data_IF_132960371385
#
_entry.id   IF_132960371385
#
_cell.length_a   1.000
_cell.length_b   1.000
_cell.length_c   1.000
_cell.angle_alpha   90.00
_cell.angle_beta   90.00
_cell.angle_gamma   90.00
#
_symmetry.space_group_name_H-M   'P 1'
#
loop_
_entity.id
_entity.type
_entity.pdbx_description
1 polymer ?
#
# COMPACT_ATOMS: atom_id res chain seq x y z
N UNK A 1 7.55 17.52 11.08
CA UNK A 1 7.44 16.18 11.17
C UNK A 1 6.08 15.15 11.09
N UNK A 2 6.07 14.20 9.70
CA UNK A 2 4.45 13.37 9.85
C UNK A 2 4.88 12.31 11.18
N UNK A 3 4.00 12.89 11.43
CA UNK A 3 3.49 11.38 12.67
C UNK A 3 2.62 10.37 11.49
N UNK A 4 3.51 9.25 11.77
CA UNK A 4 3.17 7.85 11.73
C UNK A 4 2.05 7.23 12.41
N UNK A 5 1.09 6.76 12.03
CA UNK A 5 0.11 6.33 12.48
C UNK A 5 -0.82 4.92 12.40
N UNK A 6 -0.45 3.79 13.22
CA UNK A 6 -0.52 2.68 12.81
C UNK A 6 -2.07 2.33 13.98
N UNK A 7 -3.01 1.43 13.04
CA UNK A 7 -4.33 1.37 13.88
C UNK A 7 -4.42 0.00 13.48
N UNK A 8 -4.61 -1.07 14.48
CA UNK A 8 -4.74 -2.67 13.74
C UNK A 8 -6.13 -2.82 14.48
N UNK A 9 -7.26 -3.28 13.39
CA UNK A 9 -8.35 -3.52 14.03
C UNK A 9 -8.43 -5.40 13.64
N UNK A 10 -8.52 -6.00 15.03
CA UNK A 10 -8.44 -7.18 15.08
C UNK A 10 -9.58 -7.99 14.93
N UNK A 11 -10.85 -7.34 14.71
CA UNK A 11 -12.18 -7.85 14.44
C UNK A 11 -12.10 -7.92 12.83
N UNK A 12 -11.25 -7.31 11.97
CA UNK A 12 -11.57 -6.99 10.42
C UNK A 12 -9.96 -7.86 10.01
N UNK A 13 -8.97 -8.03 10.56
CA UNK A 13 -7.38 -8.63 10.46
C UNK A 13 -7.35 -7.26 9.26
N UNK A 14 -7.68 -6.35 10.03
CA UNK A 14 -7.09 -4.83 9.06
C UNK A 14 -6.38 -4.11 9.40
N UNK A 15 -4.75 -3.71 9.24
CA UNK A 15 -4.07 -2.78 9.43
C UNK A 15 -4.12 -1.71 8.75
N UNK A 16 -4.39 -0.03 9.29
CA UNK A 16 -4.17 1.03 9.07
C UNK A 16 -2.93 1.89 9.04
N UNK A 17 -2.17 1.89 8.03
CA UNK A 17 -1.38 3.05 8.02
C UNK A 17 -1.68 4.66 7.66
N UNK A 18 -1.55 5.05 8.47
CA UNK A 18 -1.85 6.36 8.25
C UNK A 18 -0.43 7.54 8.33
N UNK A 19 -0.01 8.39 6.93
CA UNK A 19 0.94 8.93 6.76
C UNK A 19 0.97 10.45 7.01
N UNK A 20 0.16 10.76 7.24
CA UNK A 20 -1.11 12.39 7.17
C UNK A 20 -1.80 12.68 8.09
N UNK A 21 -2.51 13.02 8.86
CA UNK A 21 -3.33 12.94 9.80
C UNK A 21 -3.89 13.98 8.84
N UNK A 22 -6.22 13.46 8.38
CA UNK A 22 -6.58 14.39 8.05
C UNK A 22 -6.51 15.13 6.77
N UNK A 23 -6.31 14.14 5.88
CA UNK A 23 -5.68 14.66 4.23
C UNK A 23 -7.35 14.05 3.58
N UNK A 24 -8.17 14.54 3.12
CA UNK A 24 -9.25 13.98 2.24
C UNK A 24 -8.29 13.26 0.68
N UNK A 25 -7.43 12.24 0.79
CA UNK A 25 -7.07 11.67 -0.15
C UNK A 25 -7.69 10.81 -1.19
N UNK A 26 -7.84 10.38 -2.37
CA UNK A 26 -8.66 9.37 -3.03
C UNK A 26 -7.94 8.37 -2.75
N UNK A 27 -8.81 6.79 -2.48
CA UNK A 27 -8.33 5.31 -2.40
C UNK A 27 -8.36 4.78 -3.38
N UNK A 28 -7.59 3.70 -3.96
CA UNK A 28 -7.31 2.62 -5.08
C UNK A 28 -6.87 1.77 -4.19
N UNK A 29 -7.63 0.38 -4.43
CA UNK A 29 -7.18 -0.87 -4.29
C UNK A 29 -6.32 -1.46 -5.11
N UNK A 30 -5.08 -2.18 -5.09
CA UNK A 30 -4.09 -1.94 -5.84
C UNK A 30 -4.24 -3.95 -5.64
N UNK A 31 -5.12 -4.47 -5.32
CA UNK A 31 -5.72 -5.72 -5.14
C UNK A 31 -6.21 -5.89 -3.84
N UNK A 32 -6.80 -6.73 -3.78
CA UNK A 32 -8.06 -7.66 -2.73
C UNK A 32 -7.99 -7.74 -1.38
N UNK A 33 -5.99 -7.45 -1.45
CA UNK A 33 -5.82 -7.02 0.24
C UNK A 33 -5.07 -5.75 0.48
N UNK A 34 -4.95 -4.94 -0.29
CA UNK A 34 -4.13 -3.60 -0.14
C UNK A 34 -4.73 -2.32 -1.12
N UNK A 35 -5.27 -1.32 0.08
CA UNK A 35 -5.55 -0.37 -0.41
C UNK A 35 -4.85 0.97 0.13
N UNK A 36 -4.64 1.69 -1.31
CA UNK A 36 -3.67 2.81 -1.03
C UNK A 36 -4.51 4.22 -1.37
N UNK A 37 -4.09 4.84 0.16
CA UNK A 37 -4.63 6.44 0.15
C UNK A 37 -3.62 7.26 -0.63
N UNK A 38 -3.67 8.15 -1.17
CA UNK A 38 -3.19 9.70 -1.28
C UNK A 38 -3.93 10.88 -2.07
N UNK A 39 -3.06 11.59 -1.50
CA UNK A 39 -3.67 12.95 -2.09
C UNK A 39 -3.77 13.03 -3.54
N UNK A 40 -4.68 13.18 -4.31
CA UNK A 40 -4.63 13.15 -5.81
C UNK A 40 -3.61 14.65 -6.57
N UNK A 41 -4.05 15.46 -5.83
CA UNK A 41 -3.42 16.93 -6.06
C UNK A 41 -2.27 16.72 -5.91
N UNK A 42 -1.64 16.80 -4.73
CA UNK A 42 0.15 16.75 -4.53
C UNK A 42 0.55 15.18 -4.94
N UNK A 43 0.13 14.16 -5.43
CA UNK A 43 0.01 12.52 -5.30
C UNK A 43 1.05 12.65 -4.18
N UNK A 44 1.10 12.55 -3.22
CA UNK A 44 1.43 12.12 -2.01
C UNK A 44 0.39 11.17 -1.78
N UNK A 45 1.65 9.91 -0.65
CA UNK A 45 1.10 8.59 -0.10
C UNK A 45 0.10 9.32 1.42
N UNK A 46 -1.14 9.68 1.67
CA UNK A 46 -1.46 9.51 2.85
C UNK A 46 -2.01 8.73 3.77
N UNK A 47 -2.10 7.41 3.12
CA UNK A 47 -2.31 6.60 4.35
C UNK A 47 -2.24 5.12 3.19
N UNK A 48 -2.27 3.82 3.95
CA UNK A 48 -1.79 2.76 3.67
C UNK A 48 -3.20 1.56 4.44
N UNK A 49 -3.99 0.74 3.64
CA UNK A 49 -4.54 -0.21 4.22
C UNK A 49 -4.65 -1.67 4.05
N UNK A 50 -4.52 -2.53 4.84
CA UNK A 50 -3.85 -4.04 4.70
C UNK A 50 -4.83 -4.91 5.35
N UNK A 51 -5.18 -5.78 4.04
CA UNK A 51 -6.85 -6.49 4.55
C UNK A 51 -5.77 -8.13 4.69
N UNK A 52 -6.23 -8.81 5.57
CA UNK A 52 -5.91 -10.08 5.91
C UNK A 52 -4.84 -9.85 6.48
N UNK A 53 -4.09 -8.93 7.14
CA UNK A 53 -2.76 -8.15 8.11
C UNK A 53 -2.03 -9.69 8.18
N UNK A 54 -3.19 -10.26 9.10
CA UNK A 54 -2.35 -11.55 10.08
C UNK A 54 -1.78 -12.29 8.66
N UNK A 55 -2.24 -13.15 7.93
CA UNK A 55 -1.81 -13.81 6.69
C UNK A 55 -1.14 -13.13 6.07
N UNK A 56 -0.90 -11.82 5.72
CA UNK A 56 0.10 -11.33 4.91
C UNK A 56 1.48 -11.08 5.78
N UNK A 57 1.52 -11.27 7.04
CA UNK A 57 2.55 -10.74 8.42
C UNK A 57 3.16 -12.69 8.11
N UNK A 58 2.10 -13.70 8.38
CA UNK A 58 2.43 -15.19 8.80
C UNK A 58 2.80 -15.86 7.39
N UNK A 59 2.42 -15.50 6.45
CA UNK A 59 2.41 -15.71 4.57
C UNK A 59 3.40 -15.13 3.98
N UNK A 60 4.12 -14.33 4.38
CA UNK A 60 4.64 -13.17 3.28
C UNK A 60 4.69 -14.21 1.89
N UNK A 61 4.08 -13.81 0.99
CA UNK A 61 3.80 -14.04 -0.50
C UNK A 61 3.57 -12.55 -1.37
N UNK A 62 4.27 -12.89 -2.62
CA UNK A 62 4.15 -11.44 -3.86
C UNK A 62 2.77 -11.33 -4.38
N UNK A 63 2.28 -10.01 -3.64
CA UNK A 63 0.73 -10.06 -4.14
C UNK A 63 0.41 -8.99 -5.56
N UNK A 64 0.30 -9.86 -6.79
CA UNK A 64 -0.01 -9.09 -8.13
C UNK A 64 -0.43 -7.33 -7.95
N UNK A 65 -0.29 -7.03 -8.43
CA UNK A 65 -0.84 -5.55 -8.58
C UNK A 65 -1.78 -5.64 -10.08
N UNK A 66 -2.60 -6.51 -9.86
CA UNK A 66 -3.76 -6.97 -10.85
C UNK A 66 -4.40 -5.67 -11.19
N UNK A 67 -5.15 -4.70 -10.53
CA UNK A 67 -5.60 -3.55 -10.53
C UNK A 67 -5.18 -2.27 -11.13
N UNK A 68 -3.67 -2.40 -11.09
CA UNK A 68 -3.05 -1.49 -11.92
C UNK A 68 -3.17 -0.96 -12.67
N UNK A 69 -3.67 -2.66 -13.99
CA UNK A 69 -3.50 -2.01 -15.22
C UNK A 69 -5.30 -1.70 -15.27
N UNK A 70 -6.04 -2.01 -14.70
CA UNK A 70 -7.60 -1.17 -14.98
C UNK A 70 -7.45 0.40 -14.71
N UNK A 71 -6.24 0.71 -13.77
CA UNK A 71 -6.77 2.04 -14.01
C UNK A 71 -6.38 3.06 -15.26
N UNK A 72 -7.01 4.55 -15.38
CA UNK A 72 -6.54 5.20 -16.57
C UNK A 72 -4.89 5.59 -16.33
N UNK A 73 -4.35 5.80 -17.48
CA UNK A 73 -2.92 6.15 -17.57
C UNK A 73 -2.40 6.76 -16.82
N UNK A 74 -3.00 8.11 -16.42
CA UNK A 74 -2.50 9.08 -15.55
C UNK A 74 -2.90 8.76 -13.84
N UNK A 75 -3.66 8.30 -13.60
CA UNK A 75 -4.24 7.62 -12.10
C UNK A 75 -2.71 6.46 -12.10
N UNK A 76 -2.26 5.47 -13.13
CA UNK A 76 -1.26 4.40 -12.85
C UNK A 76 0.18 5.36 -12.24
N UNK A 77 0.12 6.07 -13.67
CA UNK A 77 1.50 6.92 -13.09
C UNK A 77 1.61 7.67 -12.14
N UNK A 78 0.48 7.78 -11.41
CA UNK A 78 0.89 8.74 -10.04
C UNK A 78 0.76 7.41 -9.32
N UNK A 79 0.06 6.16 -9.04
CA UNK A 79 0.56 5.48 -7.93
C UNK A 79 1.51 4.05 -7.95
N UNK A 80 2.11 4.44 -9.27
CA UNK A 80 3.45 3.97 -9.87
C UNK A 80 4.75 4.63 -8.83
N UNK A 81 4.39 6.25 -9.36
CA UNK A 81 5.32 7.09 -8.70
C UNK A 81 5.46 6.68 -6.76
N UNK A 82 3.83 6.86 -6.37
CA UNK A 82 3.94 7.00 -5.09
C UNK A 82 4.48 5.45 -4.39
N UNK A 83 3.98 4.41 -5.18
CA UNK A 83 4.72 3.23 -4.57
C UNK A 83 6.43 3.18 -4.87
N UNK A 84 6.91 3.82 -5.48
CA UNK A 84 8.83 4.20 -6.19
C UNK A 84 9.30 4.72 -4.93
N UNK A 85 8.31 5.63 -4.06
CA UNK A 85 9.05 6.22 -3.24
C UNK A 85 8.26 6.17 -1.98
N UNK A 86 9.31 6.74 -0.71
CA UNK A 86 8.73 7.03 0.76
C UNK A 86 7.72 7.73 0.63
N UNK A 87 6.93 7.56 2.06
CA UNK A 87 6.65 6.23 2.63
C UNK A 87 6.52 5.04 2.27
N UNK A 88 5.90 4.76 1.16
CA UNK A 88 5.69 3.95 0.76
C UNK A 88 6.26 2.76 0.35
N UNK A 89 7.19 2.89 -0.09
CA UNK A 89 8.41 2.03 -1.01
C UNK A 89 9.49 1.39 0.39
N UNK A 90 8.86 2.37 1.55
CA UNK A 90 9.72 1.50 2.77
C UNK A 90 8.72 0.17 3.25
N UNK A 91 7.52 -0.01 3.26
CA UNK A 91 6.49 -1.00 3.68
C UNK A 91 6.25 -2.10 2.48
N UNK A 92 6.18 -1.17 1.23
CA UNK A 92 5.86 -2.49 -0.41
C UNK A 92 7.28 -2.20 -0.88
N UNK A 93 7.51 -3.55 -1.45
CA UNK A 93 8.28 -3.68 -1.69
C UNK A 93 7.57 -4.17 -3.87
N UNK A 94 8.37 -3.40 -4.24
CA UNK A 94 7.33 -3.68 -5.98
C UNK A 94 8.65 -4.36 -6.25
N UNK A 95 8.41 -5.73 -7.10
CA UNK A 95 9.40 -6.33 -8.09
C UNK A 95 8.52 -7.31 -9.12
N UNK A 96 9.39 -6.89 -10.13
CA UNK A 96 8.68 -7.42 -11.69
C UNK A 96 8.93 -8.70 -11.16
N UNK A 97 7.84 -9.86 -11.28
CA UNK A 97 7.65 -10.96 -11.31
C UNK A 97 8.36 -11.53 -12.85
N UNK A 98 9.34 -12.51 -12.43
CA UNK A 98 9.42 -13.45 -13.80
C UNK A 98 8.41 -13.87 -14.25
N UNK A 99 7.81 -13.80 -15.40
CA UNK A 99 7.19 -14.89 -16.17
C UNK A 99 5.42 -14.53 -16.11
N UNK A 100 5.51 -13.28 -15.74
CA UNK A 100 3.90 -12.33 -15.23
C UNK A 100 4.32 -11.18 -15.85
N UNK A 101 3.19 -10.77 -16.56
CA UNK A 101 3.39 -9.10 -17.09
C UNK A 101 3.11 -8.17 -16.48
N UNK A 102 2.39 -8.38 -15.19
CA UNK A 102 2.00 -7.70 -13.89
C UNK A 102 2.97 -7.41 -12.79
N UNK A 103 3.49 -6.01 -12.23
CA UNK A 103 4.31 -6.48 -10.87
C UNK A 103 3.66 -6.67 -9.94
N UNK A 104 4.58 -7.49 -9.23
CA UNK A 104 4.18 -7.73 -7.61
C UNK A 104 4.68 -7.17 -6.89
N UNK A 105 3.83 -6.68 -5.05
CA UNK A 105 4.08 -6.17 -4.37
C UNK A 105 4.25 -7.10 -3.03
N UNK A 106 5.65 -7.25 -2.03
CA UNK A 106 5.76 -7.71 -1.41
C UNK A 106 5.68 -7.10 0.05
N UNK A 107 4.71 -6.95 1.49
CA UNK A 107 5.24 -6.63 2.17
C UNK A 107 6.03 -7.04 3.06
N UNK A 108 6.71 -5.23 3.89
CA UNK A 108 7.98 -6.18 3.67
C UNK A 108 8.13 -5.96 5.42
N UNK A 109 8.94 -7.48 5.75
CA UNK A 109 8.21 -8.01 7.11
C UNK A 109 9.50 -6.97 8.33
N UNK A 110 9.23 -5.95 8.12
CA UNK A 110 9.61 -4.57 9.42
C UNK A 110 9.24 -4.10 9.95
N UNK A 111 7.42 -4.24 9.80
CA UNK A 111 6.79 -3.28 9.77
C UNK A 111 6.60 -3.64 11.59
N UNK A 112 7.05 -2.94 12.15
CA UNK A 112 7.37 -3.28 13.94
C UNK A 112 5.96 -2.16 13.79
N UNK A 113 5.32 -2.53 14.51
CA UNK A 113 4.04 -1.90 15.26
C UNK A 113 5.01 -1.58 16.42
N UNK A 114 5.15 -0.64 17.12
CA UNK A 114 5.27 0.16 18.24
C UNK A 114 4.25 -0.04 18.77
N UNK A 115 4.73 -0.52 19.96
CA UNK A 115 3.62 -1.35 21.57
C UNK A 115 3.69 -0.10 22.12
#
# INVERSE_FOLDING_TARGET
MRELHLSYDAEGDVLYISFAKGQKGSSVSLNDNIVLRFDAPTGEAVGLTLLDFSNLVHHPRPLPLSRLDDFPPELRQIVWRILTRPPVSLYLKIAPLPGQAEPVTTLRGDVTLEK
#
